data_IF_310194782413
#
_entry.id   IF_310194782413
#
_cell.length_a   1.000
_cell.length_b   1.000
_cell.length_c   1.000
_cell.angle_alpha   90.00
_cell.angle_beta   90.00
_cell.angle_gamma   90.00
#
_symmetry.space_group_name_H-M   'P 1'
#
loop_
_entity.id
_entity.type
_entity.pdbx_description
1 polymer ?
#
# COMPACT_ATOMS: atom_id res chain seq x y z
N UNK A 1 6.65 9.98 6.99
CA UNK A 1 7.61 9.03 8.02
C UNK A 1 8.87 9.57 8.12
N UNK A 2 9.34 10.66 8.82
CA UNK A 2 10.10 11.45 9.28
C UNK A 2 11.77 10.36 10.48
N UNK A 3 11.46 9.17 10.19
CA UNK A 3 12.48 8.21 10.87
C UNK A 3 13.77 8.52 10.54
N UNK A 4 14.57 8.03 11.20
CA UNK A 4 16.28 7.90 11.27
C UNK A 4 16.60 6.84 10.72
N UNK A 5 15.94 5.84 11.00
CA UNK A 5 16.06 4.45 10.92
C UNK A 5 15.29 3.54 11.44
N UNK A 6 14.84 2.50 11.11
CA UNK A 6 13.99 1.22 11.55
C UNK A 6 14.38 -0.07 11.89
N UNK A 7 14.74 -0.34 12.44
CA UNK A 7 14.47 -1.51 13.06
C UNK A 7 13.37 -2.77 13.05
N UNK A 8 12.44 -3.77 12.16
CA UNK A 8 11.59 -4.61 12.06
C UNK A 8 12.41 -6.05 12.41
N UNK A 9 11.21 -6.99 13.08
CA UNK A 9 11.32 -8.32 13.46
C UNK A 9 10.04 -8.92 12.63
N UNK A 10 10.03 -9.21 11.27
CA UNK A 10 8.76 -9.45 10.25
C UNK A 10 8.38 -10.93 11.10
N UNK A 11 9.27 -11.56 11.65
CA UNK A 11 9.13 -13.40 11.67
C UNK A 11 8.76 -13.24 13.64
N UNK A 12 8.71 -12.36 13.81
CA UNK A 12 8.51 -13.21 15.81
C UNK A 12 7.12 -12.60 15.79
N UNK A 13 6.04 -11.67 15.29
CA UNK A 13 4.64 -11.17 15.74
C UNK A 13 3.42 -11.75 14.91
N UNK A 14 2.48 -12.11 14.99
CA UNK A 14 1.67 -11.57 13.62
C UNK A 14 1.21 -12.96 12.86
N UNK A 15 0.60 -12.86 11.77
CA UNK A 15 0.73 -14.29 10.92
C UNK A 15 1.72 -14.83 10.78
N UNK A 16 3.32 -14.66 10.59
CA UNK A 16 4.56 -15.09 10.24
C UNK A 16 4.76 -15.71 11.63
N UNK A 17 4.07 -15.39 12.62
CA UNK A 17 4.88 -16.09 14.01
C UNK A 17 4.96 -17.11 14.41
N UNK A 18 6.11 -18.53 14.18
CA UNK A 18 6.50 -19.67 14.22
C UNK A 18 5.96 -20.23 12.69
N UNK A 19 6.20 -19.54 11.93
CA UNK A 19 6.40 -20.06 10.50
C UNK A 19 7.38 -20.00 9.75
N UNK A 20 7.82 -21.23 8.86
CA UNK A 20 9.13 -21.09 8.51
C UNK A 20 9.02 -20.21 7.40
N UNK A 21 10.06 -18.95 7.22
CA UNK A 21 10.13 -18.05 6.02
C UNK A 21 10.74 -18.31 4.94
N UNK A 22 10.56 -18.01 4.02
CA UNK A 22 11.43 -18.63 1.93
C UNK A 22 12.93 -18.15 2.44
N UNK A 23 13.76 -17.73 3.41
CA UNK A 23 14.70 -17.63 4.03
C UNK A 23 15.57 -18.15 4.59
N UNK A 24 14.51 -19.35 5.50
CA UNK A 24 15.26 -19.66 6.50
C UNK A 24 15.52 -18.82 7.75
N UNK A 25 15.22 -17.93 8.01
CA UNK A 25 15.67 -16.82 8.81
C UNK A 25 15.01 -17.06 10.17
N UNK A 26 15.74 -16.95 11.08
CA UNK A 26 15.28 -17.19 12.44
C UNK A 26 14.03 -16.17 12.90
N UNK A 27 13.42 -16.60 14.10
CA UNK A 27 12.20 -15.75 14.51
C UNK A 27 12.23 -14.44 15.01
N UNK A 28 14.07 -14.76 15.03
CA UNK A 28 14.63 -13.10 16.10
C UNK A 28 14.90 -12.06 14.98
N UNK A 29 15.08 -12.82 14.16
CA UNK A 29 16.17 -11.95 12.93
C UNK A 29 15.84 -10.25 12.77
N UNK A 30 16.18 -9.64 13.11
CA UNK A 30 16.11 -8.18 13.02
C UNK A 30 16.61 -7.80 11.33
N UNK A 31 16.31 -6.79 10.81
CA UNK A 31 16.09 -6.01 9.71
C UNK A 31 15.89 -4.77 9.81
N UNK A 32 17.17 -3.93 9.32
CA UNK A 32 17.57 -2.22 9.65
C UNK A 32 17.34 -1.75 8.20
N UNK A 33 16.65 -0.78 8.29
CA UNK A 33 16.45 0.34 7.04
C UNK A 33 16.99 1.36 7.61
N UNK A 34 17.60 2.23 6.55
CA UNK A 34 17.94 3.41 6.82
C UNK A 34 16.75 4.55 6.42
N UNK A 35 16.24 5.79 7.12
CA UNK A 35 15.35 6.45 6.47
C UNK A 35 16.22 7.89 5.88
N UNK A 36 15.22 8.62 5.73
CA UNK A 36 15.58 9.52 5.24
C UNK A 36 14.95 10.72 5.77
N UNK A 37 15.26 11.10 7.04
CA UNK A 37 14.11 12.26 7.64
C UNK A 37 14.39 14.11 7.40
N UNK A 38 15.14 14.47 6.30
CA UNK A 38 15.46 15.31 5.34
C UNK A 38 14.71 15.48 4.34
N UNK A 39 14.31 14.38 3.52
CA UNK A 39 13.66 14.34 2.33
C UNK A 39 12.49 13.92 2.78
N UNK A 40 11.72 12.98 3.76
CA UNK A 40 10.25 13.17 4.69
C UNK A 40 9.94 14.44 4.97
N UNK A 41 10.73 14.88 5.67
CA UNK A 41 10.41 16.51 6.29
C UNK A 41 9.61 17.35 5.13
N UNK A 42 10.93 17.28 4.20
CA UNK A 42 10.65 18.38 2.77
C UNK A 42 9.71 17.81 2.08
N UNK A 43 9.47 16.52 1.54
CA UNK A 43 8.20 16.04 0.97
C UNK A 43 6.84 16.58 1.47
N UNK A 44 6.72 16.61 3.23
CA UNK A 44 5.58 16.58 4.04
C UNK A 44 5.00 17.97 3.56
N UNK A 45 6.75 18.96 3.66
CA UNK A 45 5.84 20.50 3.47
C UNK A 45 5.60 20.72 2.19
N UNK A 46 6.33 20.19 1.03
CA UNK A 46 5.88 20.50 -0.40
C UNK A 46 4.71 20.19 -0.79
N UNK A 47 4.05 19.11 -0.23
CA UNK A 47 2.61 17.90 0.09
C UNK A 47 1.51 19.64 0.53
N UNK A 48 2.25 19.87 1.96
CA UNK A 48 1.00 21.03 2.69
C UNK A 48 0.73 22.46 1.74
N UNK A 49 1.85 22.66 1.57
CA UNK A 49 2.16 23.75 0.49
C UNK A 49 1.46 23.83 -0.41
N UNK A 50 1.15 22.62 -1.48
CA UNK A 50 0.72 22.29 -2.80
C UNK A 50 -0.99 21.90 -1.78
N UNK A 51 -1.45 22.30 -0.51
CA UNK A 51 -2.76 22.00 0.00
C UNK A 51 -2.94 20.44 0.45
N UNK A 52 -2.26 19.56 0.51
CA UNK A 52 -2.65 18.38 0.91
C UNK A 52 -2.07 18.32 3.04
N UNK A 53 -3.43 18.17 3.17
CA UNK A 53 -3.64 18.15 4.58
C UNK A 53 -2.74 16.89 5.44
N UNK A 54 -0.79 17.00 5.59
CA UNK A 54 -0.09 16.11 5.55
C UNK A 54 0.00 15.79 7.09
N UNK A 55 -0.58 14.39 7.90
CA UNK A 55 0.32 13.87 8.88
C UNK A 55 1.47 13.73 8.94
N UNK A 56 2.17 13.65 10.08
CA UNK A 56 3.57 13.31 9.98
C UNK A 56 4.23 12.80 11.31
N UNK A 57 5.05 11.92 11.55
CA UNK A 57 5.49 11.57 12.96
C UNK A 57 7.32 11.14 12.78
N UNK A 58 7.88 11.62 14.12
CA UNK A 58 9.29 11.44 14.26
C UNK A 58 10.06 9.89 14.59
N UNK A 59 9.00 9.52 15.24
CA UNK A 59 9.15 8.05 15.99
C UNK A 59 7.36 6.93 15.91
N UNK A 60 7.68 5.67 15.55
CA UNK A 60 6.37 4.64 15.87
C UNK A 60 6.07 5.23 17.51
N UNK A 61 4.90 5.08 17.36
CA UNK A 61 4.54 5.12 18.74
C UNK A 61 3.95 3.77 19.43
N UNK A 62 3.47 2.86 19.01
CA UNK A 62 2.77 1.57 19.70
C UNK A 62 3.98 -0.14 19.44
N UNK A 63 4.29 -0.13 17.98
CA UNK A 63 4.77 -1.33 17.47
C UNK A 63 6.04 -0.44 16.70
N UNK A 64 7.44 -1.54 17.66
CA UNK A 64 8.69 -0.67 16.66
C UNK A 64 8.58 -1.35 15.23
N UNK A 65 9.19 -0.48 14.64
CA UNK A 65 9.53 -0.97 13.18
C UNK A 65 8.83 -0.70 12.20
N UNK A 66 8.53 -0.98 11.20
CA UNK A 66 7.79 -0.79 9.55
C UNK A 66 6.82 -1.95 9.79
N UNK A 67 5.32 -1.42 10.04
CA UNK A 67 4.15 -2.50 9.45
C UNK A 67 4.50 -3.28 8.46
N UNK A 68 3.89 -4.74 8.15
CA UNK A 68 3.77 -5.59 7.22
C UNK A 68 3.63 -4.99 5.97
N UNK A 69 2.87 -4.20 5.69
CA UNK A 69 2.67 -3.11 4.57
C UNK A 69 3.87 -2.41 3.45
N UNK A 70 4.58 -2.44 3.99
CA UNK A 70 5.44 -1.69 3.92
C UNK A 70 6.57 -2.86 4.00
N UNK A 71 7.25 -3.49 5.29
CA UNK A 71 8.32 -4.12 5.40
C UNK A 71 8.41 -5.51 4.23
N UNK A 72 7.00 -6.04 4.01
CA UNK A 72 7.43 -7.40 3.32
C UNK A 72 7.67 -6.74 1.59
N UNK A 73 7.82 -5.55 1.25
CA UNK A 73 8.01 -5.01 -0.39
C UNK A 73 9.69 -5.16 0.25
N UNK A 74 10.08 -4.64 1.27
CA UNK A 74 11.70 -4.35 1.33
C UNK A 74 11.99 -5.81 1.21
N UNK A 75 11.90 -6.92 2.23
CA UNK A 75 12.10 -8.08 2.40
C UNK A 75 12.15 -8.89 0.62
N UNK A 76 10.77 -8.35 -0.32
CA UNK A 76 10.78 -8.94 -1.48
C UNK A 76 12.12 -8.44 -1.93
N UNK A 77 11.98 -6.69 -2.40
CA UNK A 77 13.05 -6.31 -2.95
C UNK A 77 14.58 -6.66 -2.98
N UNK A 78 14.74 -6.96 -0.99
CA UNK A 78 16.02 -7.39 -0.94
C UNK A 78 16.27 -9.00 -1.13
N UNK A 79 15.34 -10.18 -1.90
CA UNK A 79 14.69 -11.53 -1.96
C UNK A 79 15.97 -12.21 -2.01
N UNK A 80 17.18 -11.79 -3.05
CA UNK A 80 18.31 -12.83 -2.72
C UNK A 80 19.46 -12.05 -1.46
N UNK A 81 18.41 -11.57 -0.52
CA UNK A 81 19.61 -10.82 0.80
C UNK A 81 20.92 -10.48 0.47
N UNK A 82 20.94 -9.84 -0.70
CA UNK A 82 22.40 -9.12 -0.75
C UNK A 82 22.48 -7.69 -0.05
N UNK A 83 21.28 -7.23 0.71
CA UNK A 83 21.25 -6.18 1.55
C UNK A 83 20.19 -4.69 0.94
N UNK A 84 19.73 -3.92 1.51
CA UNK A 84 19.09 -2.86 1.43
C UNK A 84 19.82 -1.67 1.33
N UNK A 85 20.50 -0.88 0.44
CA UNK A 85 21.39 0.51 0.75
C UNK A 85 20.72 1.59 1.10
N UNK A 86 19.14 1.62 0.22
CA UNK A 86 19.09 2.72 -0.22
C UNK A 86 17.78 3.39 0.73
N UNK A 87 17.54 4.57 1.33
CA UNK A 87 17.15 5.14 2.27
C UNK A 87 15.56 5.23 1.99
N UNK A 88 15.03 4.66 2.85
CA UNK A 88 13.37 4.21 2.94
C UNK A 88 12.39 5.36 3.38
N UNK A 89 11.61 5.92 2.35
CA UNK A 89 10.80 7.10 2.94
C UNK A 89 9.55 6.39 3.34
N UNK A 90 8.74 6.14 4.66
CA UNK A 90 7.71 5.32 5.24
C UNK A 90 6.19 6.25 4.40
N UNK A 91 5.87 6.09 3.52
CA UNK A 91 4.38 6.92 3.27
C UNK A 91 2.99 6.20 3.23
N UNK A 92 2.58 6.37 4.31
CA UNK A 92 1.16 5.80 4.40
C UNK A 92 -0.55 6.22 3.98
N UNK A 93 -1.11 5.63 3.62
CA UNK A 93 -1.94 5.91 2.73
C UNK A 93 -3.63 4.57 3.99
N UNK A 94 -4.29 5.77 4.80
CA UNK A 94 -5.32 4.94 5.24
C UNK A 94 -6.23 4.31 4.58
N UNK A 95 -6.33 3.49 3.50
CA UNK A 95 -6.22 2.27 2.71
C UNK A 95 -7.81 1.30 3.41
N UNK A 96 -8.11 1.60 4.47
CA UNK A 96 -9.08 0.22 5.34
C UNK A 96 -10.30 0.53 5.08
N UNK A 97 -10.60 1.78 4.96
CA UNK A 97 -11.80 1.48 4.43
C UNK A 97 -13.06 1.78 5.90
N UNK A 98 -14.21 2.05 5.81
CA UNK A 98 -15.32 1.66 6.70
C UNK A 98 -15.18 0.68 7.63
N UNK A 99 -14.98 -0.58 7.09
CA UNK A 99 -14.87 -2.04 7.10
C UNK A 99 -13.92 -2.50 7.66
N UNK A 100 -12.63 -2.16 7.10
CA UNK A 100 -11.26 -2.52 7.50
C UNK A 100 -10.99 -2.22 9.38
N UNK A 101 -11.40 -0.70 9.17
CA UNK A 101 -11.03 -0.38 10.52
C UNK A 101 -12.31 -0.63 11.48
N UNK A 102 -13.33 -1.01 11.42
CA UNK A 102 -14.07 -1.37 12.25
C UNK A 102 -13.89 -2.76 12.51
N UNK A 103 -13.37 -3.53 12.11
CA UNK A 103 -12.63 -5.00 12.36
C UNK A 103 -11.58 -4.98 12.89
N UNK A 104 -11.11 -3.47 13.10
CA UNK A 104 -9.95 -3.80 14.45
C UNK A 104 -8.66 -4.13 13.11
N UNK A 105 -8.63 -4.21 12.18
CA UNK A 105 -7.80 -4.73 10.99
C UNK A 105 -8.02 -6.41 11.26
N UNK A 106 -8.86 -6.79 11.77
CA UNK A 106 -9.48 -8.10 11.34
C UNK A 106 -9.70 -9.27 10.32
N UNK A 107 -9.29 -10.08 9.82
CA UNK A 107 -10.14 -10.68 8.59
C UNK A 107 -11.80 -11.35 8.45
N UNK A 108 -12.15 -11.26 9.85
CA UNK A 108 -13.60 -11.46 9.91
C UNK A 108 -14.13 -10.09 10.74
N UNK A 109 -15.44 -10.07 10.11
CA UNK A 109 -16.13 -9.08 10.73
C UNK A 109 -16.39 -8.82 12.68
N UNK A 110 -15.74 -7.97 13.16
CA UNK A 110 -15.95 -7.31 14.56
C UNK A 110 -17.27 -7.37 15.25
N UNK A 111 -17.42 -8.01 16.17
CA UNK A 111 -18.51 -7.98 16.74
C UNK A 111 -18.37 -8.45 18.31
N UNK A 112 -18.98 -6.81 18.84
CA UNK A 112 -19.53 -6.79 20.59
C UNK A 112 -21.18 -6.95 20.61
N UNK A 113 -20.98 -7.96 21.98
CA UNK A 113 -22.07 -8.49 22.52
C UNK A 113 -22.80 -8.98 20.74
N UNK A 114 -22.76 -10.05 20.50
CA UNK A 114 -23.13 -10.34 18.82
C UNK A 114 -23.55 -9.71 17.97
N UNK A 115 -23.42 -8.55 17.93
CA UNK A 115 -23.83 -7.27 17.34
C UNK A 115 -22.49 -6.62 16.14
N UNK A 116 -22.99 -6.39 15.20
CA UNK A 116 -21.13 -5.62 14.36
C UNK A 116 -21.53 -4.49 14.66
N UNK A 117 -20.12 -4.22 14.61
CA UNK A 117 -19.86 -2.78 14.79
C UNK A 117 -20.22 -1.74 13.55
N UNK A 118 -20.34 -0.60 14.32
CA UNK A 118 -21.12 0.24 12.75
C UNK A 118 -19.95 0.34 11.93
N UNK A 119 -20.21 1.19 11.15
CA UNK A 119 -18.98 1.50 10.03
C UNK A 119 -18.19 2.54 10.13
N UNK A 120 -16.68 2.91 10.20
CA UNK A 120 -16.10 3.68 10.50
C UNK A 120 -16.22 4.49 9.52
N UNK A 121 -15.50 5.87 9.24
CA UNK A 121 -15.30 6.81 8.29
C UNK A 121 -14.94 6.40 7.09
N UNK A 122 -14.51 6.59 5.96
CA UNK A 122 -14.18 5.77 4.54
C UNK A 122 -12.76 6.27 4.57
N UNK A 123 -12.21 5.67 3.70
CA UNK A 123 -10.55 6.25 3.30
C UNK A 123 -11.44 7.11 2.53
N UNK A 124 -9.88 7.95 1.99
CA UNK A 124 -9.69 8.45 0.53
C UNK A 124 -10.17 7.98 -0.46
N UNK A 125 -11.13 8.81 -1.51
CA UNK A 125 -11.35 8.39 -2.35
C UNK A 125 -9.89 7.83 -3.55
N UNK A 126 -10.28 6.99 -4.86
CA UNK A 126 -9.37 6.68 -5.75
C UNK A 126 -8.90 8.42 -6.33
N UNK A 127 -9.42 9.43 -6.72
CA UNK A 127 -9.67 10.33 -7.41
C UNK A 127 -8.73 10.92 -6.08
N UNK A 128 -8.89 11.54 -4.43
CA UNK A 128 -8.00 12.04 -3.83
C UNK A 128 -6.81 11.29 -3.50
N UNK A 129 -6.37 10.55 -3.85
CA UNK A 129 -5.29 9.47 -3.64
C UNK A 129 -4.63 9.49 -5.16
N UNK A 130 -5.22 9.67 -5.62
CA UNK A 130 -4.07 10.51 -7.70
C UNK A 130 -3.94 11.64 -7.73
N UNK A 131 -4.51 12.89 -7.02
CA UNK A 131 -4.35 14.21 -6.74
C UNK A 131 -3.20 14.34 -5.77
N UNK A 132 -3.18 13.32 -4.82
CA UNK A 132 -1.94 13.50 -4.16
C UNK A 132 -1.00 12.86 -4.36
N UNK A 133 -0.65 11.96 -5.17
CA UNK A 133 0.24 11.40 -6.23
C UNK A 133 0.75 11.95 -7.12
N UNK A 134 -0.09 13.07 -7.77
CA UNK A 134 0.11 14.10 -8.90
C UNK A 134 1.38 15.26 -8.20
N UNK A 135 0.46 15.71 -7.15
CA UNK A 135 1.03 16.51 -6.17
C UNK A 135 2.37 15.84 -5.38
N UNK A 136 2.53 14.72 -5.21
CA UNK A 136 4.22 13.89 -4.79
C UNK A 136 4.91 14.04 -5.94
N UNK A 137 4.55 13.90 -7.49
CA UNK A 137 5.49 13.92 -8.73
C UNK A 137 5.93 15.27 -8.68
N UNK A 138 5.02 16.14 -8.47
CA UNK A 138 5.81 17.89 -9.01
C UNK A 138 6.59 18.13 -7.78
N UNK A 139 6.44 17.65 -6.41
CA UNK A 139 7.50 17.82 -5.51
C UNK A 139 8.78 17.09 -5.88
N UNK A 140 8.04 16.25 -5.93
CA UNK A 140 9.67 14.96 -5.91
C UNK A 140 10.64 15.86 -7.39
N UNK A 141 10.23 16.09 -8.32
CA UNK A 141 10.85 16.76 -9.60
C UNK A 141 11.89 17.73 -9.23
N UNK A 142 11.19 18.78 -8.39
CA UNK A 142 12.25 19.76 -7.97
C UNK A 142 13.05 19.22 -6.62
N UNK A 143 13.02 17.89 -6.11
CA UNK A 143 13.74 17.85 -5.31
C UNK A 143 15.35 17.46 -5.78
N UNK A 144 16.62 17.97 -4.96
CA UNK A 144 17.83 17.33 -5.24
C UNK A 144 18.04 15.80 -5.27
N UNK A 145 16.89 14.50 -5.16
CA UNK A 145 17.44 13.38 -4.47
C UNK A 145 16.59 12.87 -5.92
N UNK A 146 17.26 11.66 -6.65
CA UNK A 146 16.81 10.43 -7.19
C UNK A 146 15.89 9.35 -6.30
N UNK A 147 14.59 9.63 -7.01
CA UNK A 147 13.59 9.21 -6.20
C UNK A 147 12.82 7.96 -6.85
N UNK A 148 12.95 6.46 -6.39
CA UNK A 148 11.84 5.83 -6.59
C UNK A 148 10.20 5.74 -5.77
N UNK A 149 9.38 5.54 -6.55
CA UNK A 149 8.25 5.48 -5.71
C UNK A 149 7.69 3.92 -6.06
N UNK A 150 7.00 3.61 -4.86
CA UNK A 150 6.76 2.07 -4.80
C UNK A 150 5.27 2.38 -3.96
N UNK A 151 4.29 1.86 -4.83
CA UNK A 151 3.54 1.43 -4.40
C UNK A 151 3.09 -0.33 -4.02
N UNK A 152 2.81 -0.19 -2.44
CA UNK A 152 2.90 -1.47 -2.17
C UNK A 152 1.69 -2.04 -2.06
N UNK A 153 1.56 -3.14 -2.22
CA UNK A 153 -0.62 -3.69 -2.35
C UNK A 153 -0.53 -4.60 -2.89
N UNK A 154 -1.23 -5.64 -2.58
CA UNK A 154 -1.97 -6.70 -3.56
C UNK A 154 -3.35 -6.10 -3.69
N UNK A 155 -4.13 -6.87 -4.79
CA UNK A 155 -5.91 -6.13 -5.20
C UNK A 155 -6.97 -6.82 -4.27
N UNK A 156 -7.83 -7.19 -5.02
CA UNK A 156 -9.09 -7.28 -4.27
C UNK A 156 -8.25 -8.81 -3.23
N UNK A 157 -9.23 -8.06 -1.90
CA UNK A 157 -8.70 -9.26 -1.03
C UNK A 157 -10.23 -10.95 -0.64
N UNK A 158 -10.00 -11.59 -0.73
CA UNK A 158 -10.97 -12.43 -0.75
C UNK A 158 -12.24 -12.40 0.95
N UNK A 159 -11.12 -12.34 1.90
CA UNK A 159 -12.01 -12.40 3.30
C UNK A 159 -12.94 -10.65 2.97
N UNK A 160 -12.86 -10.16 2.11
CA UNK A 160 -13.72 -8.57 2.16
C UNK A 160 -14.82 -8.56 1.00
N UNK A 161 -14.76 -9.71 0.33
CA UNK A 161 -15.73 -10.05 -1.09
C UNK A 161 -16.62 -11.10 0.03
N UNK A 162 -17.70 -10.38 -0.19
CA UNK A 162 -19.00 -10.95 0.95
C UNK A 162 -19.98 -11.62 0.24
N UNK A 163 -19.97 -11.07 -1.53
CA UNK A 163 -20.44 -11.62 -2.35
C UNK A 163 -20.30 -12.94 -3.31
N UNK A 164 -18.81 -13.03 -2.55
CA UNK A 164 -18.40 -14.41 -2.77
C UNK A 164 -17.96 -15.66 -1.69
N UNK A 165 -18.92 -15.11 -0.39
CA UNK A 165 -18.75 -15.80 0.88
C UNK A 165 -17.55 -15.90 1.48
N UNK A 166 -16.77 -14.66 1.03
CA UNK A 166 -15.30 -14.76 1.46
C UNK A 166 -14.35 -15.67 0.79
N UNK A 167 -14.74 -16.39 -0.02
CA UNK A 167 -14.03 -17.69 -0.51
C UNK A 167 -12.57 -17.06 -1.76
N UNK A 168 -12.95 -16.35 -2.53
CA UNK A 168 -12.17 -15.93 -3.21
C UNK A 168 -12.46 -14.02 -3.70
N UNK A 169 -11.10 -13.19 -4.38
CA UNK A 169 -11.27 -12.43 -4.89
C UNK A 169 -12.00 -11.94 -5.43
N UNK A 170 -12.24 -10.74 -5.86
CA UNK A 170 -13.23 -10.07 -7.28
C UNK A 170 -12.55 -9.97 -8.44
N UNK A 171 -12.30 -11.40 -9.07
CA UNK A 171 -11.50 -11.52 -10.05
C UNK A 171 -12.15 -10.34 -11.36
N UNK A 172 -13.48 -10.05 -11.28
CA UNK A 172 -14.20 -9.11 -11.99
C UNK A 172 -13.17 -7.80 -12.25
N UNK A 173 -14.04 -7.13 -11.04
CA UNK A 173 -13.51 -6.30 -10.93
C UNK A 173 -11.69 -6.25 -10.91
N UNK A 174 -11.23 -6.73 -10.52
CA UNK A 174 -9.57 -7.15 -10.63
C UNK A 174 -9.32 -6.83 -12.06
N UNK A 175 -10.00 -8.02 -13.16
CA UNK A 175 -9.38 -7.82 -14.41
C UNK A 175 -9.78 -6.36 -14.50
N UNK A 176 -11.03 -6.19 -14.59
CA UNK A 176 -11.21 -4.35 -15.15
C UNK A 176 -10.37 -3.02 -15.11
N UNK A 177 -9.99 -3.13 -13.81
CA UNK A 177 -8.43 -2.57 -13.07
C UNK A 177 -7.23 -2.90 -14.03
N UNK A 178 -6.80 -3.91 -14.12
CA UNK A 178 -6.00 -4.53 -14.89
C UNK A 178 -5.76 -4.07 -16.35
N UNK A 179 -7.06 -4.10 -17.20
CA UNK A 179 -7.75 -3.83 -18.26
C UNK A 179 -7.10 -2.40 -18.54
N UNK A 180 -7.52 -1.08 -17.52
CA UNK A 180 -7.17 0.07 -17.77
C UNK A 180 -5.71 0.41 -17.03
N UNK A 181 -4.75 -0.14 -16.31
CA UNK A 181 -3.83 -0.31 -16.06
C UNK A 181 -2.88 -0.51 -17.46
N UNK A 182 -2.96 -1.24 -18.14
CA UNK A 182 -2.50 -2.04 -19.25
C UNK A 182 -2.43 -1.27 -20.43
N UNK A 183 -3.63 -0.60 -20.32
CA UNK A 183 -3.81 0.45 -21.23
C UNK A 183 -3.21 2.24 -21.22
N UNK A 184 -3.29 2.34 -19.59
CA UNK A 184 -2.66 3.36 -19.34
C UNK A 184 -3.97 4.43 -19.35
N UNK A 185 -4.86 3.91 -19.00
CA UNK A 185 -6.39 4.42 -18.92
C UNK A 185 -6.19 4.97 -17.29
N UNK A 186 -5.26 6.25 -16.85
CA UNK A 186 -5.77 6.61 -15.33
C UNK A 186 -6.97 6.81 -15.32
N UNK A 187 -7.97 7.78 -16.07
CA UNK A 187 -9.13 8.24 -16.51
C UNK A 187 -10.40 7.10 -15.65
N UNK A 188 -9.99 6.07 -16.36
CA UNK A 188 -11.21 4.85 -15.68
C UNK A 188 -10.61 4.48 -14.33
N UNK A 189 -9.29 4.47 -13.98
CA UNK A 189 -9.04 4.38 -12.16
C UNK A 189 -9.82 5.44 -11.55
N UNK A 190 -9.84 6.83 -11.69
CA UNK A 190 -10.40 7.90 -11.06
C UNK A 190 -11.44 7.88 -10.99
N UNK A 191 -12.49 7.11 -12.10
CA UNK A 191 -13.52 7.43 -12.02
C UNK A 191 -14.59 5.84 -11.18
N UNK A 192 -13.52 4.87 -10.63
CA UNK A 192 -14.00 4.00 -9.51
C UNK A 192 -14.34 5.08 -7.99
N UNK A 193 -15.63 4.62 -7.57
CA UNK A 193 -16.43 5.41 -6.54
C UNK A 193 -16.10 4.37 -5.40
N UNK A 194 -15.70 5.09 -4.27
CA UNK A 194 -15.65 4.27 -2.99
C UNK A 194 -16.62 2.95 -2.73
N UNK A 195 -17.96 3.27 -2.86
CA UNK A 195 -18.21 2.00 -2.67
C UNK A 195 -18.03 0.65 -3.36
N UNK A 196 -17.49 1.31 -5.09
CA UNK A 196 -17.17 0.20 -5.65
C UNK A 196 -16.07 -0.57 -4.87
N UNK A 197 -15.27 0.19 -5.25
CA UNK A 197 -13.69 -0.47 -4.28
C UNK A 197 -14.14 -1.17 -2.91
N UNK A 198 -15.03 -0.79 -1.79
CA UNK A 198 -15.35 -1.67 -0.64
C UNK A 198 -16.30 -2.75 -0.96
N UNK A 199 -16.97 -2.77 -2.25
CA UNK A 199 -17.77 -3.71 -2.51
C UNK A 199 -16.50 -4.81 -3.27
N UNK A 200 -15.88 -4.27 -3.71
CA UNK A 200 -14.94 -5.45 -5.00
C UNK A 200 -13.98 -6.13 -3.76
N UNK A 201 -13.61 -5.38 -2.54
CA UNK A 201 -12.49 -5.56 -1.19
C UNK A 201 -11.14 -5.34 -1.61
N UNK A 202 -11.05 -4.00 -2.52
CA UNK A 202 -9.73 -3.31 -2.96
C UNK A 202 -9.05 -2.42 -2.32
N UNK A 203 -9.55 -2.05 -1.31
CA UNK A 203 -9.22 -0.83 -0.27
C UNK A 203 -7.82 -0.63 -0.85
N UNK A 204 -7.12 -1.44 -0.37
CA UNK A 204 -5.59 -1.45 -0.81
C UNK A 204 -5.34 -0.93 -2.46
N UNK A 205 -5.86 -1.20 -3.12
CA UNK A 205 -5.82 -0.28 -4.76
C UNK A 205 -5.40 1.06 -4.28
N UNK A 206 -5.93 1.68 -3.09
CA UNK A 206 -5.67 3.19 -2.87
C UNK A 206 -4.07 3.71 -3.05
N UNK A 207 -3.43 2.81 -2.63
CA UNK A 207 -2.00 2.60 -2.62
C UNK A 207 -1.66 2.47 -3.99
N UNK A 208 -1.65 1.93 -4.97
CA UNK A 208 -1.74 2.13 -6.58
C UNK A 208 -2.30 3.54 -6.85
N UNK A 209 -3.39 3.94 -6.54
CA UNK A 209 -3.73 5.47 -6.97
C UNK A 209 -3.07 6.30 -6.72
N UNK A 210 -2.29 6.26 -5.71
CA UNK A 210 -1.49 7.08 -5.24
C UNK A 210 0.02 7.06 -6.84
N UNK A 211 0.07 6.32 -7.24
CA UNK A 211 1.62 5.87 -8.25
C UNK A 211 0.95 6.25 -9.23
N UNK A 212 -0.07 6.04 -9.63
CA UNK A 212 -0.71 5.87 -11.05
C UNK A 212 -1.25 7.49 -11.24
N UNK A 213 -1.49 8.59 -9.78
CA UNK A 213 -1.58 9.91 -10.48
C UNK A 213 -0.16 10.57 -10.23
N UNK A 214 0.66 10.03 -9.93
CA UNK A 214 2.10 10.19 -9.98
C UNK A 214 2.72 9.87 -11.41
N UNK A 215 2.44 8.91 -12.14
CA UNK A 215 2.64 8.78 -13.48
C UNK A 215 2.06 9.14 -14.26
N UNK A 216 0.60 9.47 -14.23
CA UNK A 216 -0.33 10.41 -14.79
C UNK A 216 0.49 11.84 -14.83
N UNK A 217 0.52 12.54 -13.85
CA UNK A 217 1.47 13.79 -13.96
C UNK A 217 2.75 13.56 -14.69
N UNK A 218 3.53 12.80 -14.69
CA UNK A 218 4.52 12.71 -15.18
C UNK A 218 4.70 11.86 -16.98
N UNK A 219 3.34 11.77 -17.48
CA UNK A 219 2.79 11.19 -18.67
C UNK A 219 3.84 9.94 -19.08
N UNK A 220 3.77 8.59 -17.37
CA UNK A 220 4.21 7.72 -18.19
C UNK A 220 3.72 6.52 -17.94
N UNK A 221 3.53 5.92 -18.87
CA UNK A 221 3.35 4.25 -19.29
C UNK A 221 3.69 3.42 -18.13
N UNK A 222 2.61 2.32 -17.53
CA UNK A 222 3.04 1.25 -17.08
C UNK A 222 3.94 -0.32 -18.30
N UNK A 223 4.84 -0.57 -17.70
CA UNK A 223 5.30 -1.74 -18.35
C UNK A 223 4.77 -2.91 -17.11
N UNK A 224 3.53 -3.80 -17.48
CA UNK A 224 3.13 -4.73 -16.56
C UNK A 224 4.38 -6.06 -16.93
N UNK A 225 5.25 -6.58 -15.42
CA UNK A 225 5.52 -7.69 -15.95
C UNK A 225 4.84 -8.70 -15.36
N UNK A 226 3.96 -8.78 -14.83
CA UNK A 226 3.38 -9.63 -14.28
C UNK A 226 1.76 -9.17 -13.51
N UNK A 227 0.86 -10.39 -13.77
CA UNK A 227 -0.84 -10.38 -13.37
C UNK A 227 -0.83 -12.21 -12.91
N UNK A 228 -1.15 -11.96 -11.66
CA UNK A 228 -1.55 -13.31 -11.19
C UNK A 228 -3.14 -13.21 -9.94
N UNK A 229 -4.06 -13.86 -11.21
CA UNK A 229 -4.89 -14.09 -10.27
C UNK A 229 -5.30 -15.87 -9.63
N UNK A 230 -6.20 -15.43 -8.86
CA UNK A 230 -6.43 -16.88 -7.96
C UNK A 230 -7.49 -16.62 -7.26
N UNK A 231 -8.24 -18.25 -7.35
CA UNK A 231 -9.24 -18.61 -6.57
C UNK A 231 -9.31 -19.37 -5.23
N UNK A 232 -7.51 -19.30 -4.54
CA UNK A 232 -7.40 -20.12 -3.76
C UNK A 232 -6.51 -19.18 -2.37
N UNK A 233 -5.51 -18.23 -3.13
CA UNK A 233 -5.05 -17.70 -2.00
C UNK A 233 -6.09 -16.46 -2.07
N UNK A 234 -5.76 -15.35 -0.87
CA UNK A 234 -6.73 -14.16 -0.27
C UNK A 234 -6.48 -13.23 -1.57
N UNK A 235 -5.38 -12.86 -2.50
CA UNK A 235 -5.82 -12.10 -3.17
C UNK A 235 -4.36 -11.85 -4.42
N UNK A 236 -5.38 -11.03 -5.54
CA UNK A 236 -4.66 -11.59 -7.25
C UNK A 236 -3.48 -10.22 -6.93
N UNK A 237 -2.38 -10.66 -7.50
CA UNK A 237 -1.34 -9.68 -7.77
C UNK A 237 -0.52 -9.27 -8.97
N UNK A 238 -0.38 -7.88 -8.95
CA UNK A 238 -0.04 -7.35 -10.08
C UNK A 238 1.41 -6.86 -9.61
N UNK A 239 2.48 -6.70 -10.57
CA UNK A 239 4.03 -6.34 -10.89
C UNK A 239 3.91 -5.38 -12.23
N UNK A 240 4.18 -4.01 -12.05
CA UNK A 240 4.09 -3.29 -13.42
C UNK A 240 5.40 -2.43 -12.90
N UNK A 241 6.09 -1.59 -13.71
CA UNK A 241 7.00 -0.91 -13.47
C UNK A 241 6.97 0.38 -14.42
N UNK A 242 7.66 1.55 -13.94
CA UNK A 242 7.30 3.18 -15.15
C UNK A 242 8.50 3.33 -14.98
N UNK A 243 8.98 3.02 -16.27
CA UNK A 243 10.41 3.63 -17.04
C UNK A 243 10.33 5.52 -16.94
N UNK A 244 11.71 5.70 -16.99
CA UNK A 244 12.00 7.43 -17.05
C UNK A 244 11.80 8.09 -18.13
#
# INVERSE_FOLDING_TARGET
MAYEESESTPFQKGFAAGKRNAWDEPADKAFRYQGHPQGARWLASRLIEQGVDMAYAYKPLYDPGLPHSILNTLLFLDYDRKGFEVPVVPFAVNCYGSKVISNRGGILPHKENGKLLEPDPPGPSIKRCMQVGAATARALQESPWRVALVASSSWSHAFLTEKNHFLWPDIESDRAMFEALQAGDYDAWGKVSTPQIEAAGQQELLNWACLLGAMAELDRKPEVLDYVETYVFNSNKCMAVFRP
#
